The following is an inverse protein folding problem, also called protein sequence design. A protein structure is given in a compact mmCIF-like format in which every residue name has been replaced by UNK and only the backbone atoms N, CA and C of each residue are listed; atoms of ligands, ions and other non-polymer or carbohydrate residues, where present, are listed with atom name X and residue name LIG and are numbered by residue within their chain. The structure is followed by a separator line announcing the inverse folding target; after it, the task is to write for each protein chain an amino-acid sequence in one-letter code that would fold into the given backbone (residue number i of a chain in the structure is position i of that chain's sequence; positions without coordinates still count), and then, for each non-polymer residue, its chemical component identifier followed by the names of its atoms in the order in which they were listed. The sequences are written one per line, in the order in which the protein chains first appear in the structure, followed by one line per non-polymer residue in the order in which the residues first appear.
data_IF_862552816303
#
_entry.id   IF_862552816303
#
_cell.length_a   1.000
_cell.length_b   1.000
_cell.length_c   1.000
_cell.angle_alpha   90.00
_cell.angle_beta   90.00
_cell.angle_gamma   90.00
#
_symmetry.space_group_name_H-M   'P 1'
#
loop_
_entity.id
_entity.type
_entity.pdbx_description
1 polymer ?
#
# COMPACT_ATOMS: atom_id res chain seq x y z
N UNK A 1 20.26 -41.07 11.92
CA UNK A 1 19.45 -42.15 12.45
C UNK A 1 19.42 -42.58 11.36
N UNK A 2 19.61 -44.14 11.65
CA UNK A 2 19.67 -45.10 10.36
C UNK A 2 18.43 -46.16 10.16
N UNK A 3 17.59 -46.07 9.21
CA UNK A 3 16.31 -46.88 9.32
C UNK A 3 16.52 -47.81 7.93
N UNK A 4 16.31 -49.12 8.92
CA UNK A 4 16.52 -50.55 7.23
C UNK A 4 15.64 -50.99 7.77
N UNK A 5 15.00 -51.26 6.41
CA UNK A 5 14.16 -52.15 5.60
C UNK A 5 13.89 -53.87 5.94
N UNK A 6 13.40 -54.37 5.59
CA UNK A 6 13.16 -56.09 6.31
C UNK A 6 14.18 -56.77 5.01
N UNK A 7 14.60 -56.38 3.97
CA UNK A 7 15.40 -56.74 3.01
C UNK A 7 16.96 -56.04 3.36
N UNK A 8 16.88 -55.68 3.87
CA UNK A 8 18.40 -54.93 4.61
C UNK A 8 18.97 -53.80 3.87
N UNK A 9 18.12 -52.45 3.22
CA UNK A 9 18.84 -51.57 2.85
C UNK A 9 18.25 -50.69 4.28
N UNK A 10 19.51 -49.98 3.63
CA UNK A 10 19.43 -49.08 4.88
C UNK A 10 19.91 -47.38 4.59
N UNK A 11 18.58 -46.87 4.72
CA UNK A 11 18.32 -45.30 4.64
C UNK A 11 18.93 -44.89 5.99
N UNK A 12 19.95 -43.81 5.61
CA UNK A 12 20.65 -42.72 6.39
C UNK A 12 19.94 -41.45 6.49
N UNK A 13 19.04 -41.32 7.50
CA UNK A 13 18.66 -40.13 7.86
C UNK A 13 19.43 -38.84 8.48
N UNK A 14 19.55 -37.97 8.18
CA UNK A 14 20.18 -36.72 8.90
C UNK A 14 19.77 -36.14 10.21
N UNK A 15 20.03 -35.99 11.37
CA UNK A 15 19.28 -36.07 12.58
C UNK A 15 19.44 -34.16 12.69
N UNK A 16 19.78 -33.71 12.29
CA UNK A 16 19.93 -32.62 12.52
C UNK A 16 20.07 -31.88 10.75
N UNK A 17 18.88 -31.09 10.87
CA UNK A 17 18.67 -29.88 9.57
C UNK A 17 18.66 -28.93 9.90
N UNK A 18 20.18 -28.27 9.49
CA UNK A 18 20.46 -26.45 9.19
C UNK A 18 19.09 -25.65 8.40
N UNK A 19 18.28 -25.28 9.81
CA UNK A 19 16.74 -24.85 9.67
C UNK A 19 17.95 -23.18 9.26
N UNK A 20 17.79 -22.68 8.06
CA UNK A 20 18.51 -21.10 8.11
C UNK A 20 16.88 -20.69 8.50
N UNK A 21 16.85 -19.84 9.22
CA UNK A 21 15.55 -19.00 9.46
C UNK A 21 16.16 -17.66 8.53
N UNK A 22 15.60 -16.88 7.81
CA UNK A 22 15.77 -16.15 7.58
C UNK A 22 15.61 -14.99 8.00
N UNK A 23 16.21 -13.98 8.51
CA UNK A 23 16.68 -13.40 9.86
C UNK A 23 16.79 -11.53 8.91
N UNK A 24 16.94 -11.73 7.47
CA UNK A 24 16.79 -10.59 7.11
C UNK A 24 15.52 -9.77 6.67
N UNK A 25 15.32 -9.21 7.05
CA UNK A 25 14.27 -7.95 7.45
C UNK A 25 13.66 -8.17 5.72
N UNK A 26 13.26 -7.87 5.55
CA UNK A 26 12.39 -8.09 4.29
C UNK A 26 13.00 -6.82 3.43
N UNK A 27 13.58 -6.55 2.77
CA UNK A 27 13.94 -5.43 1.42
C UNK A 27 12.36 -5.07 1.45
N UNK A 28 11.82 -4.22 1.93
CA UNK A 28 10.82 -3.32 1.59
C UNK A 28 10.47 -3.73 0.23
N UNK A 29 9.60 -3.89 -0.45
CA UNK A 29 9.36 -4.42 -1.70
C UNK A 29 9.61 -3.39 -2.84
N UNK A 30 10.65 -3.31 -3.46
CA UNK A 30 11.11 -2.27 -4.51
C UNK A 30 10.06 -1.98 -5.41
N UNK A 31 9.30 -1.01 -4.70
CA UNK A 31 8.53 -0.64 -5.49
C UNK A 31 9.07 0.52 -6.17
N UNK A 32 9.54 -0.10 -7.21
CA UNK A 32 10.01 0.36 -8.88
C UNK A 32 8.77 1.61 -8.71
N UNK A 33 9.25 2.57 -8.60
CA UNK A 33 8.43 3.65 -9.03
C UNK A 33 8.20 3.79 -10.14
N UNK A 34 7.72 2.57 -11.12
CA UNK A 34 6.84 2.52 -12.65
C UNK A 34 5.31 4.23 -11.88
N UNK A 35 5.80 5.36 -11.75
CA UNK A 35 4.90 5.76 -11.86
C UNK A 35 3.47 5.49 -12.24
N UNK A 36 2.69 4.88 -10.54
CA UNK A 36 1.36 5.28 -10.50
C UNK A 36 1.31 6.75 -9.38
N UNK A 37 1.85 7.79 -10.16
CA UNK A 37 1.22 9.13 -9.95
C UNK A 37 2.93 9.58 -8.88
N UNK A 38 3.83 10.14 -9.74
CA UNK A 38 4.58 11.00 -9.63
C UNK A 38 4.11 12.03 -8.75
N UNK A 39 3.85 12.35 -7.49
CA UNK A 39 3.44 13.60 -6.49
C UNK A 39 3.49 15.19 -7.49
N UNK A 40 4.93 15.38 -8.06
CA UNK A 40 4.61 16.26 -8.92
C UNK A 40 4.09 16.48 -10.27
N UNK A 41 3.38 15.27 -10.77
CA UNK A 41 2.47 15.52 -12.05
C UNK A 41 0.80 15.92 -11.41
N UNK A 42 0.72 14.94 -10.08
CA UNK A 42 -1.14 15.44 -9.80
C UNK A 42 -1.42 16.81 -9.41
N UNK A 43 -0.23 17.56 -8.46
CA UNK A 43 -0.93 18.87 -8.48
C UNK A 43 -1.02 19.63 -9.46
N UNK A 44 -0.83 18.90 -10.86
CA UNK A 44 -1.23 20.03 -12.13
C UNK A 44 -2.48 19.56 -12.97
N UNK A 45 -3.17 18.82 -12.34
CA UNK A 45 -3.95 18.00 -12.65
C UNK A 45 -5.68 18.16 -12.14
N UNK A 46 -6.60 17.85 -12.96
CA UNK A 46 -8.00 18.36 -12.05
C UNK A 46 -8.39 16.67 -11.33
N UNK A 47 -9.00 17.07 -9.91
CA UNK A 47 -9.39 15.53 -9.37
C UNK A 47 -9.70 14.79 -10.72
N UNK A 48 -11.07 15.70 -11.73
CA UNK A 48 -11.67 14.93 -12.67
C UNK A 48 -10.32 13.84 -13.89
N UNK A 49 -9.26 14.54 -14.26
CA UNK A 49 -8.08 14.30 -14.68
C UNK A 49 -7.44 13.05 -14.46
N UNK A 50 -7.48 12.99 -12.82
CA UNK A 50 -6.80 12.16 -12.01
C UNK A 50 -7.77 10.97 -11.74
N UNK A 51 -8.87 10.68 -11.87
CA UNK A 51 -9.85 10.22 -11.71
C UNK A 51 -10.19 9.02 -12.96
N UNK A 52 -10.00 10.09 -14.29
CA UNK A 52 -10.15 9.45 -15.71
C UNK A 52 -9.05 8.41 -15.75
N UNK A 53 -7.86 8.48 -15.14
CA UNK A 53 -6.63 8.26 -15.38
C UNK A 53 -6.50 6.78 -14.29
N UNK A 54 -7.25 6.75 -13.56
CA UNK A 54 -7.25 5.57 -12.54
C UNK A 54 -8.38 4.63 -13.06
N UNK A 55 -8.54 3.46 -12.64
CA UNK A 55 -9.88 2.56 -12.46
C UNK A 55 -10.57 1.71 -11.01
N UNK A 56 -11.48 2.15 -11.31
CA UNK A 56 -12.26 1.90 -10.37
C UNK A 56 -11.70 0.60 -9.25
N UNK A 57 -12.12 0.43 -8.12
CA UNK A 57 -11.97 -0.44 -7.26
C UNK A 57 -10.34 -1.41 -7.50
N UNK A 58 -9.33 -0.33 -7.37
CA UNK A 58 -8.13 -1.03 -7.48
C UNK A 58 -7.55 -1.40 -6.27
N UNK A 59 -7.67 -0.92 -5.33
CA UNK A 59 -6.86 -1.19 -4.05
C UNK A 59 -8.34 -1.91 -3.00
N UNK A 60 -9.39 -1.20 -2.81
CA UNK A 60 -10.69 -1.32 -2.14
C UNK A 60 -11.88 -2.17 -3.26
N UNK A 61 -12.20 -3.43 -2.91
CA UNK A 61 -13.34 -3.59 -3.88
C UNK A 61 -14.80 -3.08 -3.73
N UNK A 62 -15.04 -2.10 -4.14
CA UNK A 62 -16.07 -0.90 -3.70
C UNK A 62 -16.67 -0.43 -4.75
N UNK A 63 -16.49 -0.36 -6.25
CA UNK A 63 -16.91 0.22 -7.45
C UNK A 63 -16.52 2.23 -7.26
N UNK A 64 -15.32 2.46 -6.28
CA UNK A 64 -14.73 4.05 -6.55
C UNK A 64 -13.64 4.02 -7.30
N UNK A 65 -13.37 5.50 -7.72
CA UNK A 65 -12.02 5.36 -8.06
C UNK A 65 -11.10 6.08 -7.34
N UNK A 66 -9.80 5.08 -7.17
CA UNK A 66 -8.96 5.27 -6.24
C UNK A 66 -7.73 5.37 -6.69
N UNK A 67 -6.93 6.58 -5.60
CA UNK A 67 -5.38 7.26 -6.19
C UNK A 67 -5.11 6.54 -4.98
N UNK A 68 -3.62 5.94 -4.88
CA UNK A 68 -2.82 5.90 -3.59
C UNK A 68 -2.02 7.04 -3.39
N UNK A 69 -1.17 7.57 -2.65
CA UNK A 69 -0.17 8.37 -2.03
C UNK A 69 0.30 7.92 -1.27
N UNK A 70 1.47 7.61 -1.75
CA UNK A 70 2.90 7.02 -1.03
C UNK A 70 3.97 8.37 -0.98
N UNK A 71 4.73 7.84 -0.03
CA UNK A 71 6.19 9.17 0.06
C UNK A 71 7.13 7.75 1.30
N UNK A 72 8.61 8.62 1.17
CA UNK A 72 9.41 8.33 2.35
C UNK A 72 8.78 8.37 4.08
N UNK A 73 8.69 7.53 4.87
CA UNK A 73 8.95 7.81 6.23
C UNK A 73 9.19 8.89 6.88
N UNK A 74 8.44 9.77 7.06
CA UNK A 74 9.07 11.41 7.54
C UNK A 74 8.61 12.48 6.86
N UNK A 75 7.93 12.18 5.63
CA UNK A 75 7.71 13.11 5.06
C UNK A 75 6.55 13.87 5.09
N UNK A 76 6.50 15.05 5.71
CA UNK A 76 5.29 15.95 6.03
C UNK A 76 4.63 16.09 4.31
N UNK A 77 3.40 15.38 4.24
CA UNK A 77 2.14 15.05 3.75
C UNK A 77 0.81 15.84 4.46
N UNK A 78 0.51 16.65 3.86
CA UNK A 78 -1.19 17.23 4.64
C UNK A 78 -1.95 16.20 3.35
N UNK A 79 -3.20 16.12 3.72
CA UNK A 79 -4.38 15.85 2.74
C UNK A 79 -4.42 17.04 1.78
N UNK A 80 -4.48 18.11 2.39
CA UNK A 80 -4.90 19.70 1.77
C UNK A 80 -3.81 19.51 0.43
N UNK A 81 -2.69 19.27 0.46
CA UNK A 81 -1.08 19.28 -0.39
C UNK A 81 -1.22 18.39 -1.69
N UNK A 82 -2.17 17.30 -1.02
CA UNK A 82 -2.80 16.04 -2.38
C UNK A 82 -3.87 16.63 -2.92
N UNK A 83 -4.69 16.86 -2.58
CA UNK A 83 -5.92 17.51 -3.29
C UNK A 83 -5.96 18.21 -4.11
N UNK A 84 -6.55 18.10 -5.46
CA UNK A 84 -5.82 18.93 -6.64
C UNK A 84 -6.24 20.11 -5.99
N UNK A 85 -5.84 21.31 -6.96
CA UNK A 85 -6.59 22.44 -7.06
C UNK A 85 -8.04 22.98 -7.35
N UNK A 86 -8.10 23.43 -6.07
CA UNK A 86 -9.71 23.85 -6.30
C UNK A 86 -10.41 22.71 -5.37
N UNK A 87 -10.25 22.10 -4.81
CA UNK A 87 -10.59 21.25 -4.00
C UNK A 87 -11.00 21.45 -2.36
N UNK A 88 -12.04 21.72 -2.02
CA UNK A 88 -11.86 22.10 -0.77
C UNK A 88 -11.91 20.56 0.29
N UNK A 89 -10.96 20.79 1.15
CA UNK A 89 -10.59 19.57 2.45
C UNK A 89 -12.28 19.07 3.30
N UNK A 90 -12.82 20.03 3.49
CA UNK A 90 -13.93 19.67 4.23
C UNK A 90 -15.00 19.24 3.16
N UNK A 91 -14.75 19.08 1.83
CA UNK A 91 -15.35 17.94 1.01
C UNK A 91 -14.92 16.69 1.08
N UNK A 92 -13.87 16.21 2.34
CA UNK A 92 -13.25 14.75 2.23
C UNK A 92 -13.50 14.35 3.89
N UNK A 93 -13.93 12.92 3.95
CA UNK A 93 -13.91 12.60 4.79
C UNK A 93 -13.15 11.50 5.18
N UNK A 94 -12.49 11.23 6.54
CA UNK A 94 -11.81 9.46 6.91
C UNK A 94 -12.86 8.90 6.98
N UNK A 95 -11.96 7.89 5.88
CA UNK A 95 -13.54 6.37 6.25
C UNK A 95 -12.80 5.42 7.72
N UNK A 96 -13.49 5.16 8.67
CA UNK A 96 -13.33 4.41 9.60
C UNK A 96 -12.66 3.33 9.32
N UNK A 97 -11.28 3.11 9.74
CA UNK A 97 -10.07 1.95 9.54
C UNK A 97 -9.09 2.43 8.33
N UNK A 98 -8.75 1.77 8.30
CA UNK A 98 -7.28 1.75 6.54
C UNK A 98 -7.29 0.38 6.79
N UNK A 99 -6.66 0.46 5.30
CA UNK A 99 -6.83 -0.27 4.40
C UNK A 99 -5.03 -1.07 4.21
N UNK A 100 -5.02 -2.18 4.19
CA UNK A 100 -3.07 -2.59 3.56
C UNK A 100 -2.94 -3.12 2.04
N UNK A 101 -1.95 -2.64 1.43
CA UNK A 101 -1.75 -3.03 0.05
C UNK A 101 -0.57 -3.19 0.15
N UNK A 102 0.25 -4.51 -0.21
CA UNK A 102 1.01 -4.69 -0.29
C UNK A 102 1.95 -4.93 1.13
N UNK A 103 1.12 -4.59 1.99
CA UNK A 103 1.79 -4.99 3.10
C UNK A 103 1.89 -3.55 3.79
N UNK A 104 2.15 -2.75 3.16
CA UNK A 104 1.92 -0.97 3.88
C UNK A 104 0.63 -1.03 4.19
N UNK A 105 0.01 0.38 5.25
CA UNK A 105 -1.22 0.78 5.79
C UNK A 105 -1.46 2.20 5.51
N UNK A 106 -2.45 1.80 4.85
CA UNK A 106 -2.63 3.40 4.43
C UNK A 106 -4.09 3.90 5.03
N UNK A 107 -4.46 5.39 5.19
CA UNK A 107 -5.43 6.02 5.91
C UNK A 107 -6.56 5.91 4.39
N UNK A 108 -8.35 5.69 4.34
CA UNK A 108 -8.88 6.15 3.07
C UNK A 108 -9.22 7.64 3.66
N UNK A 109 -9.09 8.72 2.79
CA UNK A 109 -10.07 9.61 2.55
C UNK A 109 -11.30 9.23 1.46
N UNK A 110 -12.62 9.63 1.60
CA UNK A 110 -13.65 9.82 0.88
C UNK A 110 -14.12 10.84 0.59
N UNK A 111 -14.56 11.60 -0.78
CA UNK A 111 -15.19 12.70 -1.34
C UNK A 111 -16.38 12.66 -0.52
N UNK A 112 -17.21 13.71 -0.45
CA UNK A 112 -19.11 13.80 -0.15
C UNK A 112 -19.37 13.40 -1.02
N UNK A 113 -19.25 13.59 -2.46
CA UNK A 113 -19.96 12.63 -3.45
C UNK A 113 -20.21 10.98 -3.12
N UNK A 114 -18.99 10.70 -2.44
CA UNK A 114 -19.23 8.84 -2.67
C UNK A 114 -18.34 7.63 -3.97
N UNK A 115 -17.77 8.95 -4.51
CA UNK A 115 -17.53 8.17 -6.20
C UNK A 115 -15.77 7.91 -6.16
N UNK A 116 -15.15 9.21 -4.58
CA UNK A 116 -13.77 9.00 -5.23
C UNK A 116 -13.03 8.65 -3.57
N UNK A 117 -12.14 8.28 -3.88
CA UNK A 117 -11.11 7.40 -2.49
C UNK A 117 -9.53 8.32 -2.68
N UNK A 118 -9.39 8.47 -1.45
CA UNK A 118 -7.63 8.77 -1.72
C UNK A 118 -6.98 7.98 -0.41
N UNK A 119 -6.10 7.31 -0.88
CA UNK A 119 -5.42 6.37 0.25
C UNK A 119 -4.10 6.81 0.78
N UNK A 120 -3.75 7.28 1.56
CA UNK A 120 -2.35 8.04 2.18
C UNK A 120 -1.98 7.61 3.23
N UNK A 121 -0.62 6.90 2.87
CA UNK A 121 0.23 5.82 3.56
C UNK A 121 0.34 6.40 5.15
N UNK A 122 0.16 5.53 6.13
CA UNK A 122 -0.37 5.82 7.60
C UNK A 122 0.57 6.45 8.15
N UNK A 123 2.44 6.68 7.16
CA UNK A 123 3.14 6.42 8.54
C UNK A 123 4.01 8.28 7.64
N UNK A 124 3.03 8.82 6.76
CA UNK A 124 3.33 10.26 6.58
C UNK A 124 2.97 11.09 7.83
N UNK A 125 3.67 12.14 8.31
CA UNK A 125 3.02 13.02 9.38
C UNK A 125 1.10 13.82 8.89
N UNK A 126 0.56 12.86 9.27
CA UNK A 126 -0.82 13.58 9.53
C UNK A 126 -1.03 14.61 10.13
N UNK A 127 -1.04 16.21 10.00
CA UNK A 127 -2.01 17.11 10.68
C UNK A 127 -3.07 17.83 10.10
N UNK A 128 -4.32 17.21 10.84
CA UNK A 128 -5.92 17.43 10.44
C UNK A 128 -5.49 18.46 11.39
N UNK A 129 -5.43 19.81 10.86
CA UNK A 129 -5.46 21.41 11.85
C UNK A 129 -6.87 22.10 11.06
#
# INVERSE_FOLDING_TARGET
MVIRDTAGNELNLPTNYQVRVDLEKPEAPDVGIESFGVFETLMDLSLNDIMALNSDSLFIDNGKSQVIVSGNAGDDVKLEDILPKGEDISNWNQANGTVTVAGVEYNVYQNTAGDAEVLVQNNLHNEQH
#
